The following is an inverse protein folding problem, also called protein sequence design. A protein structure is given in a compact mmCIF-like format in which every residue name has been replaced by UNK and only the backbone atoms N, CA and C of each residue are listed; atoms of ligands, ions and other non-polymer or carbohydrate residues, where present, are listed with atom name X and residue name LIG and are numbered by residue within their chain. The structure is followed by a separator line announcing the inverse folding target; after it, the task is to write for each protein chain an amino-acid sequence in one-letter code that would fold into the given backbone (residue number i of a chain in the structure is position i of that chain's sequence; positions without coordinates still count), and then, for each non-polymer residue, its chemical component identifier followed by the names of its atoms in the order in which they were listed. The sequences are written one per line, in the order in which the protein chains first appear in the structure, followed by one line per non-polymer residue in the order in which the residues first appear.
data_IF_601631589373
#
_entry.id   IF_601631589373
#
_cell.length_a   1.000
_cell.length_b   1.000
_cell.length_c   1.000
_cell.angle_alpha   90.00
_cell.angle_beta   90.00
_cell.angle_gamma   90.00
#
_symmetry.space_group_name_H-M   'P 1'
#
loop_
_entity.id
_entity.type
_entity.pdbx_description
1 polymer ?
#
# COMPACT_ATOMS: atom_id res chain seq x y z
N UNK A 1 20.79 -7.29 11.59
CA UNK A 1 19.55 -6.36 11.63
C UNK A 1 19.36 -5.15 11.62
N UNK A 2 20.74 -4.34 12.11
CA UNK A 2 20.87 -2.43 11.79
C UNK A 2 20.94 -1.66 10.51
N UNK A 3 22.08 -2.68 9.70
CA UNK A 3 22.26 -2.36 8.79
C UNK A 3 21.22 -3.11 7.42
N UNK A 4 20.80 -3.61 7.48
CA UNK A 4 19.38 -4.21 6.88
C UNK A 4 18.25 -3.47 6.84
N UNK A 5 17.91 -3.13 8.13
CA UNK A 5 16.92 -1.77 8.39
C UNK A 5 17.01 -0.63 7.50
N UNK A 6 18.53 0.02 7.77
CA UNK A 6 19.08 0.99 6.82
C UNK A 6 19.00 1.14 5.61
N UNK A 7 19.33 0.09 4.95
CA UNK A 7 19.19 -0.45 3.53
C UNK A 7 17.57 -0.25 3.46
N UNK A 8 16.76 -1.17 4.01
CA UNK A 8 15.29 -0.81 3.52
C UNK A 8 14.63 0.14 3.78
N UNK A 9 14.90 1.18 5.14
CA UNK A 9 14.27 2.24 5.21
C UNK A 9 14.78 3.29 4.15
N UNK A 10 16.24 3.41 3.94
CA UNK A 10 16.74 3.93 2.39
C UNK A 10 16.27 3.74 0.74
N UNK A 11 15.89 2.93 0.69
CA UNK A 11 15.52 2.19 -0.59
C UNK A 11 13.74 2.57 -1.08
N UNK A 12 13.10 2.23 0.57
CA UNK A 12 11.77 2.41 0.38
C UNK A 12 10.96 3.12 -0.14
N UNK A 13 11.73 4.28 -0.25
CA UNK A 13 10.84 5.92 -1.10
C UNK A 13 10.72 5.43 -2.59
N UNK A 14 11.81 5.04 -3.31
CA UNK A 14 12.25 4.42 -4.64
C UNK A 14 11.15 3.39 -4.91
N UNK A 15 10.87 2.19 -4.10
CA UNK A 15 10.75 1.16 -4.58
C UNK A 15 9.08 1.46 -4.07
N UNK A 16 8.54 1.98 -3.80
CA UNK A 16 7.13 2.12 -3.17
C UNK A 16 6.93 3.12 -4.34
N UNK A 17 7.39 3.95 -4.86
CA UNK A 17 7.24 4.65 -6.32
C UNK A 17 6.73 3.71 -7.19
N UNK A 18 7.97 2.85 -7.65
CA UNK A 18 7.83 1.83 -8.32
C UNK A 18 6.87 1.07 -8.19
N UNK A 19 6.73 0.79 -7.23
CA UNK A 19 5.74 -0.58 -7.53
C UNK A 19 4.42 -0.01 -7.54
N UNK A 20 4.00 1.43 -6.84
CA UNK A 20 2.82 1.81 -7.36
C UNK A 20 2.47 1.99 -9.05
N UNK A 21 3.95 2.74 -9.73
CA UNK A 21 3.95 2.64 -10.92
C UNK A 21 3.87 1.31 -11.96
N UNK A 22 3.99 0.24 -11.14
CA UNK A 22 3.91 -1.63 -11.75
C UNK A 22 2.50 -1.66 -11.37
N UNK A 23 1.63 -1.03 -10.51
CA UNK A 23 0.31 -1.41 -10.70
C UNK A 23 -0.12 -0.54 -11.09
N UNK A 24 -0.39 0.46 -11.80
CA UNK A 24 -1.07 1.23 -13.02
C UNK A 24 -1.56 2.31 -11.66
N UNK A 25 -1.03 2.37 -10.23
CA UNK A 25 -1.58 3.44 -9.27
C UNK A 25 -0.81 4.39 -9.46
N UNK A 26 -1.55 5.77 -9.48
CA UNK A 26 -1.32 7.26 -9.68
C UNK A 26 -1.14 7.12 -8.42
N UNK A 27 -0.24 7.81 -7.26
CA UNK A 27 -0.10 7.92 -6.45
C UNK A 27 -0.51 9.73 -6.01
N UNK A 28 -0.30 10.63 -6.94
CA UNK A 28 -0.91 12.34 -7.25
C UNK A 28 0.46 13.02 -6.12
N UNK A 29 0.20 13.84 -5.33
CA UNK A 29 1.39 14.66 -4.83
C UNK A 29 1.42 14.18 -3.17
N UNK A 30 2.31 14.18 -2.89
CA UNK A 30 2.90 13.58 -1.45
C UNK A 30 3.08 15.42 0.05
N UNK A 31 2.11 14.84 0.55
CA UNK A 31 2.59 15.31 2.03
C UNK A 31 3.90 14.94 2.56
N UNK A 32 4.38 15.00 3.18
CA UNK A 32 5.79 14.61 3.73
C UNK A 32 5.07 14.88 5.13
N UNK A 33 5.09 14.20 5.96
CA UNK A 33 5.20 14.66 7.80
C UNK A 33 6.47 14.58 8.42
N UNK A 34 7.28 13.38 8.25
CA UNK A 34 8.26 13.53 8.15
C UNK A 34 9.13 12.21 7.33
N UNK A 35 10.28 12.39 7.20
CA UNK A 35 11.28 10.95 6.68
C UNK A 35 10.52 10.16 6.23
N UNK A 36 9.47 9.48 7.01
CA UNK A 36 9.20 8.11 7.20
C UNK A 36 7.53 7.96 7.27
N UNK A 37 6.78 9.38 7.12
CA UNK A 37 5.66 9.17 7.19
C UNK A 37 4.81 10.30 6.46
N UNK A 38 4.26 9.56 5.16
CA UNK A 38 3.74 10.00 3.92
C UNK A 38 2.59 10.34 3.87
N UNK A 39 1.76 10.67 3.27
CA UNK A 39 0.14 11.30 3.19
C UNK A 39 0.43 11.72 1.72
N UNK A 40 -0.73 10.67 0.89
CA UNK A 40 -1.11 10.86 -0.61
C UNK A 40 -2.50 11.09 -0.34
N UNK A 41 -2.79 12.84 -0.75
CA UNK A 41 -4.40 13.26 -0.66
C UNK A 41 -5.17 12.69 -2.18
N UNK A 42 -4.63 12.57 -3.21
CA UNK A 42 -4.66 12.05 -5.12
C UNK A 42 -4.28 11.28 -5.01
N UNK A 43 -4.07 9.97 -4.42
CA UNK A 43 -3.39 9.04 -5.01
C UNK A 43 -4.99 8.18 -5.51
N UNK A 44 -4.95 7.62 -6.83
CA UNK A 44 -5.95 7.12 -7.79
C UNK A 44 -5.55 5.62 -8.04
N UNK A 45 -6.49 4.93 -7.88
CA UNK A 45 -6.59 3.53 -8.25
C UNK A 45 -7.53 3.48 -9.59
N UNK A 46 -7.42 2.35 -10.65
CA UNK A 46 -8.29 2.44 -12.01
C UNK A 46 -8.66 1.22 -11.54
N UNK A 47 -10.00 1.07 -11.77
CA UNK A 47 -10.91 -0.01 -12.01
C UNK A 47 -11.81 0.00 -13.57
N UNK A 48 -11.17 -1.28 -14.43
CA UNK A 48 -11.56 -1.35 -15.57
C UNK A 48 -12.44 -2.42 -16.03
N UNK A 49 -13.22 -2.77 -14.97
CA UNK A 49 -14.44 -3.74 -15.29
C UNK A 49 -15.51 -3.30 -15.20
N UNK A 50 -16.19 -4.00 -16.48
CA UNK A 50 -17.29 -2.70 -16.91
C UNK A 50 -17.23 -1.08 -16.73
N UNK A 51 -16.02 -0.86 -17.38
CA UNK A 51 -15.45 0.35 -17.86
C UNK A 51 -14.64 0.93 -16.76
N UNK A 52 -13.69 2.03 -17.81
CA UNK A 52 -12.51 2.41 -16.85
C UNK A 52 -13.23 3.37 -15.97
N UNK A 53 -13.16 3.40 -14.67
CA UNK A 53 -13.32 3.69 -13.29
C UNK A 53 -12.29 3.99 -12.57
N UNK A 54 -12.40 5.61 -12.05
CA UNK A 54 -10.96 6.25 -11.18
C UNK A 54 -11.56 6.62 -10.08
N UNK A 55 -11.06 5.88 -8.95
CA UNK A 55 -11.24 6.17 -7.76
C UNK A 55 -10.14 6.74 -6.49
N UNK A 56 -10.60 7.92 -6.65
CA UNK A 56 -9.40 8.60 -5.24
C UNK A 56 -9.72 8.21 -4.22
N UNK A 57 -8.11 7.78 -3.82
CA UNK A 57 -7.75 7.53 -2.31
C UNK A 57 -6.90 8.38 -1.63
N UNK A 58 -7.27 8.27 -0.20
CA UNK A 58 -6.16 8.96 0.42
C UNK A 58 -5.51 7.97 1.53
N UNK A 59 -3.91 7.68 0.94
CA UNK A 59 -3.17 7.00 1.81
C UNK A 59 -1.87 7.37 2.30
N UNK A 60 -2.23 7.05 3.30
CA UNK A 60 -1.06 7.54 4.65
C UNK A 60 -0.53 6.19 4.49
N UNK A 61 1.19 6.63 4.69
CA UNK A 61 2.74 5.66 4.86
C UNK A 61 3.14 5.80 5.69
N UNK A 62 3.32 4.99 6.23
CA UNK A 62 4.37 4.96 7.81
C UNK A 62 5.55 3.41 7.92
N UNK A 63 6.56 4.23 6.40
CA UNK A 63 7.99 3.77 6.14
C UNK A 63 8.52 3.13 7.83
N UNK A 64 8.68 4.08 8.48
CA UNK A 64 9.13 2.60 9.88
C UNK A 64 8.52 1.74 9.95
N UNK A 65 7.44 1.81 10.49
CA UNK A 65 6.29 0.41 10.82
C UNK A 65 6.58 -0.53 9.94
N UNK A 66 6.33 -0.14 8.62
CA UNK A 66 6.19 -1.16 7.12
C UNK A 66 7.33 -1.79 7.09
N UNK A 67 8.61 -1.00 7.51
CA UNK A 67 10.20 -1.95 7.58
C UNK A 67 10.21 -2.98 8.55
N UNK A 68 9.50 -2.40 9.84
CA UNK A 68 9.60 -3.11 11.12
C UNK A 68 8.76 -4.37 10.81
N UNK A 69 7.74 -4.34 10.38
CA UNK A 69 6.49 -4.99 10.19
C UNK A 69 7.29 -6.19 9.33
N UNK A 70 8.14 -5.80 7.98
CA UNK A 70 9.10 -6.96 6.99
C UNK A 70 9.89 -7.77 8.01
N UNK A 71 10.90 -7.03 8.89
CA UNK A 71 11.94 -7.24 9.14
C UNK A 71 11.36 -8.48 10.35
N UNK A 72 10.43 -8.20 11.06
CA UNK A 72 9.50 -9.19 12.43
C UNK A 72 9.17 -10.79 11.49
N UNK A 73 9.23 -10.69 10.18
CA UNK A 73 8.82 -12.10 9.80
C UNK A 73 10.30 -12.47 8.75
N UNK A 74 10.01 -13.59 8.08
CA UNK A 74 11.47 -14.79 7.70
C UNK A 74 11.04 -13.88 6.39
N UNK A 75 12.93 -13.41 5.46
CA UNK A 75 12.80 -13.15 4.45
C UNK A 75 11.61 -13.97 3.42
N UNK A 76 11.21 -13.58 2.30
CA UNK A 76 10.37 -13.67 1.22
C UNK A 76 8.96 -14.47 2.06
N UNK A 77 8.36 -14.43 3.56
CA UNK A 77 7.23 -14.22 3.78
C UNK A 77 6.05 -13.31 3.11
N UNK A 78 6.34 -12.40 2.53
CA UNK A 78 5.27 -11.61 2.10
C UNK A 78 5.73 -11.97 0.33
N UNK A 79 5.72 -12.94 0.09
CA UNK A 79 5.97 -13.14 -1.50
C UNK A 79 5.08 -13.31 -2.44
N UNK A 80 4.50 -12.90 -3.60
CA UNK A 80 3.58 -13.23 -4.39
C UNK A 80 3.60 -14.83 -5.40
N UNK A 81 3.12 -15.81 -4.88
CA UNK A 81 3.49 -16.89 -5.80
C UNK A 81 3.45 -17.00 -7.52
N UNK A 82 5.25 -17.35 -7.96
CA UNK A 82 5.38 -17.13 -9.38
C UNK A 82 6.79 -17.06 -9.76
N UNK A 83 7.55 -16.06 -8.63
CA UNK A 83 8.87 -16.16 -8.61
C UNK A 83 9.68 -16.99 -7.99
N UNK A 84 10.35 -17.87 -8.47
CA UNK A 84 11.40 -19.09 -7.69
C UNK A 84 12.11 -18.33 -7.32
N UNK A 85 11.99 -17.26 -5.66
CA UNK A 85 12.59 -17.10 -4.66
C UNK A 85 13.14 -17.57 -3.93
N UNK A 86 14.68 -18.42 -3.35
CA UNK A 86 15.48 -18.75 -2.94
C UNK A 86 16.45 -18.13 -1.89
N UNK A 87 15.66 -17.36 -0.75
CA UNK A 87 15.96 -16.38 0.34
C UNK A 87 16.62 -17.59 1.46
N UNK A 88 17.96 -16.84 2.09
CA UNK A 88 17.99 -18.01 3.24
C UNK A 88 16.95 -17.39 4.50
N UNK A 89 16.94 -18.21 5.28
CA UNK A 89 16.00 -17.96 7.26
C UNK A 89 16.21 -16.92 7.33
N UNK A 90 17.28 -16.04 7.14
CA UNK A 90 17.99 -14.94 8.52
C UNK A 90 18.06 -13.98 7.33
N UNK A 91 17.30 -12.86 8.11
CA UNK A 91 18.05 -11.72 7.28
C UNK A 91 19.58 -10.70 7.14
N UNK A 92 20.20 -11.35 8.05
CA UNK A 92 21.51 -11.41 8.72
C UNK A 92 22.51 -12.23 7.01
N UNK A 93 22.05 -13.10 6.44
CA UNK A 93 22.66 -13.69 5.68
C UNK A 93 22.36 -13.29 3.92
N UNK A 94 21.15 -12.32 4.04
CA UNK A 94 20.77 -11.80 2.52
C UNK A 94 21.92 -10.37 1.88
N UNK A 95 21.98 -11.16 0.38
CA UNK A 95 23.29 -9.33 0.30
C UNK A 95 22.05 -8.29 -0.04
N UNK A 96 22.69 -7.38 -0.20
CA UNK A 96 21.69 -5.98 -0.50
C UNK A 96 21.14 -6.29 -1.86
N UNK A 97 21.44 -7.13 -2.88
CA UNK A 97 20.01 -7.32 -3.66
C UNK A 97 19.11 -7.89 -3.46
N UNK A 98 19.31 -9.07 -3.11
CA UNK A 98 18.59 -10.10 -2.28
C UNK A 98 17.36 -9.41 -0.60
N UNK A 99 18.08 -8.19 0.53
CA UNK A 99 16.98 -7.68 0.84
C UNK A 99 16.12 -6.46 -0.19
N UNK A 100 17.03 -5.70 -1.15
CA UNK A 100 16.00 -5.20 -1.83
C UNK A 100 15.07 -5.79 -2.69
N UNK A 101 15.02 -7.07 -3.08
CA UNK A 101 14.14 -7.88 -3.43
C UNK A 101 12.80 -8.24 -2.46
N UNK A 102 13.65 -8.21 -1.46
CA UNK A 102 12.32 -9.08 -0.89
C UNK A 102 11.55 -7.65 0.20
N UNK A 103 12.35 -6.32 0.00
CA UNK A 103 11.20 -5.27 -0.09
C UNK A 103 9.76 -5.02 -1.47
N UNK A 104 11.09 -5.35 -2.45
CA UNK A 104 10.12 -5.20 -4.06
C UNK A 104 8.90 -5.83 -4.02
N UNK A 105 8.71 -7.55 -3.26
CA UNK A 105 7.75 -8.54 -3.71
C UNK A 105 6.86 -8.13 -2.39
N UNK A 106 7.63 -7.83 -1.37
CA UNK A 106 6.33 -7.53 -0.13
C UNK A 106 5.34 -6.26 -0.96
N UNK A 107 6.13 -5.23 -1.63
CA UNK A 107 5.38 -3.89 -1.91
C UNK A 107 4.46 -4.25 -3.06
N UNK A 108 5.06 -5.47 -4.07
CA UNK A 108 4.26 -5.69 -5.28
C UNK A 108 2.88 -6.34 -4.72
N UNK A 109 3.48 -7.41 -3.78
CA UNK A 109 2.30 -7.77 -3.21
C UNK A 109 0.67 -7.04 -2.42
N UNK A 110 1.29 -6.20 -1.84
CA UNK A 110 1.12 -5.30 -1.08
C UNK A 110 -0.10 -4.52 -1.64
N UNK A 111 0.59 -4.28 -3.05
CA UNK A 111 -0.05 -2.94 -3.96
C UNK A 111 -1.33 -4.21 -4.66
N UNK A 112 -0.98 -5.35 -4.94
CA UNK A 112 -1.68 -6.40 -5.45
C UNK A 112 -2.93 -6.25 -5.25
N UNK A 113 -2.81 -6.41 -3.38
CA UNK A 113 -4.23 -6.40 -2.12
C UNK A 113 -4.66 -5.25 -2.03
N UNK A 114 -3.94 -3.80 -2.06
CA UNK A 114 -4.55 -2.85 -2.20
C UNK A 114 -5.49 -2.18 -3.26
N UNK A 115 -5.03 -2.09 -4.40
CA UNK A 115 -6.02 -2.32 -5.75
C UNK A 115 -7.45 -3.38 -5.46
N UNK A 116 -7.10 -4.31 -5.63
CA UNK A 116 -8.33 -5.75 -5.05
C UNK A 116 -9.48 -5.07 -4.05
N UNK A 117 -8.81 -4.55 -2.85
CA UNK A 117 -9.46 -3.99 -1.37
C UNK A 117 -10.10 -2.88 -1.65
N UNK A 118 -9.50 -2.17 -2.53
CA UNK A 118 -10.26 -0.65 -2.25
C UNK A 118 -11.49 -0.60 -3.51
N UNK A 119 -10.83 -1.62 -4.81
CA UNK A 119 -12.51 -1.34 -5.21
C UNK A 119 -13.50 -2.56 -4.67
N UNK A 120 -13.16 -3.30 -3.86
CA UNK A 120 -14.25 -4.68 -3.27
C UNK A 120 -15.00 -3.88 -2.30
N UNK A 121 -14.27 -3.19 -1.80
CA UNK A 121 -15.15 -2.42 -0.61
C UNK A 121 -15.69 -1.07 -1.01
N UNK A 122 -15.09 -0.29 -2.15
CA UNK A 122 -15.98 0.55 -2.42
C UNK A 122 -17.54 -0.02 -3.59
N UNK A 123 -17.42 -0.83 -4.09
CA UNK A 123 -18.70 -2.01 -5.02
C UNK A 123 -19.20 -2.25 -3.66
N UNK A 124 -18.94 -2.41 -2.04
CA UNK A 124 -19.89 -2.89 -1.89
C UNK A 124 -20.75 -1.63 -0.75
N UNK A 125 -20.19 -0.41 -0.88
CA UNK A 125 -20.32 0.86 -0.25
C UNK A 125 -21.74 1.13 -1.62
N UNK A 126 -21.44 1.49 -2.66
CA UNK A 126 -22.12 1.29 -3.63
C UNK A 126 -23.26 0.40 -3.77
N UNK A 127 -23.27 -0.84 -3.53
CA UNK A 127 -24.32 -1.63 -3.56
C UNK A 127 -25.13 -1.19 -2.20
N UNK A 128 -24.33 -0.85 -0.90
CA UNK A 128 -25.52 -0.47 0.16
C UNK A 128 -25.75 0.72 0.00
N UNK A 129 -25.87 1.66 -0.71
CA UNK A 129 -26.11 2.97 -0.89
C UNK A 129 -27.27 3.63 -1.78
N UNK A 130 -27.33 2.25 -2.71
CA UNK A 130 -27.32 2.64 -4.20
C UNK A 130 -26.10 2.93 -5.01
N UNK A 131 -26.55 2.93 -6.62
CA UNK A 131 -25.30 3.10 -6.91
C UNK A 131 -25.49 5.19 -7.30
N UNK A 132 -25.50 5.98 -6.33
CA UNK A 132 -25.19 7.54 -6.53
C UNK A 132 -23.82 8.14 -6.44
N UNK A 133 -23.94 8.54 -7.85
CA UNK A 133 -22.39 9.11 -8.57
C UNK A 133 -21.74 9.96 -7.65
N UNK A 134 -20.52 10.17 -7.00
CA UNK A 134 -20.05 11.12 -6.15
C UNK A 134 -20.34 11.56 -4.44
N UNK A 135 -18.80 10.97 -3.80
CA UNK A 135 -18.84 11.80 -2.70
C UNK A 135 -18.19 10.34 -1.51
N UNK A 136 -18.05 9.04 -2.19
CA UNK A 136 -16.92 8.37 -1.27
C UNK A 136 -16.00 8.98 -1.87
N UNK A 137 -15.19 9.53 -0.42
CA UNK A 137 -13.63 9.59 -0.35
C UNK A 137 -13.06 7.91 0.54
N UNK A 138 -11.92 7.73 -0.47
CA UNK A 138 -11.66 6.24 0.54
C UNK A 138 -10.28 6.56 1.55
N UNK A 139 -9.92 6.45 2.33
CA UNK A 139 -8.38 6.57 3.25
C UNK A 139 -7.60 5.57 3.23
N UNK A 140 -7.20 4.95 3.06
CA UNK A 140 -5.83 3.71 3.66
C UNK A 140 -4.85 3.93 3.81
N UNK A 141 -4.49 2.99 4.81
CA UNK A 141 -3.07 3.13 5.25
C UNK A 141 -2.40 2.21 5.27
N UNK A 142 -1.05 2.66 4.97
CA UNK A 142 -0.19 1.44 4.89
C UNK A 142 0.62 1.27 6.11
N UNK A 143 0.93 0.39 6.92
CA UNK A 143 1.59 0.57 8.21
C UNK A 143 2.66 -1.19 8.22
N UNK A 144 1.71 -2.20 7.44
CA UNK A 144 2.48 -3.50 7.66
C UNK A 144 2.53 -4.02 6.69
N UNK A 145 2.99 -5.16 5.86
CA UNK A 145 2.52 -6.11 4.84
C UNK A 145 1.21 -6.72 4.86
N UNK A 146 0.87 -7.25 6.28
CA UNK A 146 0.10 -8.48 7.22
C UNK A 146 -1.16 -7.81 6.74
N UNK A 147 -2.19 -8.14 5.55
CA UNK A 147 -3.68 -8.37 5.16
C UNK A 147 -4.51 -7.31 5.63
N UNK A 148 -4.14 -6.18 6.22
CA UNK A 148 -5.23 -5.25 6.87
C UNK A 148 -4.33 -3.43 6.21
N UNK A 149 -5.38 -3.77 5.13
CA UNK A 149 -5.60 -2.40 4.61
C UNK A 149 -7.07 -1.79 5.37
N UNK A 150 -6.47 -0.72 5.94
CA UNK A 150 -7.46 -0.24 7.58
C UNK A 150 -8.20 0.85 5.94
N UNK A 151 -8.96 0.33 5.43
CA UNK A 151 -9.94 1.21 4.60
C UNK A 151 -10.76 1.89 5.54
N UNK A 152 -10.56 3.16 5.27
CA UNK A 152 -11.48 4.46 5.83
C UNK A 152 -12.80 4.70 5.32
N UNK A 153 -13.72 4.84 5.02
CA UNK A 153 -14.87 5.66 4.53
C UNK A 153 -14.71 7.03 5.10
N UNK A 154 -14.30 8.35 4.24
CA UNK A 154 -14.77 9.72 4.44
C UNK A 154 -16.45 9.88 3.90
N UNK A 155 -17.51 9.35 4.86
CA UNK A 155 -18.63 10.20 4.18
C UNK A 155 -18.64 11.89 5.02
N UNK A 156 -19.78 12.24 4.45
CA UNK A 156 -20.61 13.57 4.64
C UNK A 156 -20.51 13.20 6.57
N UNK A 157 -19.82 13.32 7.50
CA UNK A 157 -20.32 13.64 8.79
C UNK A 157 -22.14 13.91 8.68
N UNK A 158 -22.59 13.49 9.13
CA UNK A 158 -24.01 13.98 9.52
C UNK A 158 -23.96 15.08 10.42
N UNK A 159 -23.83 16.94 9.72
CA UNK A 159 -24.12 17.85 10.39
C UNK A 159 -25.26 18.17 10.75
N UNK A 160 -26.37 17.26 12.04
CA UNK A 160 -26.80 17.57 12.60
C UNK A 160 -26.49 19.43 13.10
N UNK A 161 -27.36 20.00 12.72
CA UNK A 161 -27.03 21.27 13.18
C UNK A 161 -27.66 21.02 14.79
N UNK A 162 -26.49 21.74 16.16
CA UNK A 162 -26.51 22.05 16.99
C UNK A 162 -28.01 22.66 17.31
#
# INVERSE_FOLDING_TARGET
MEEVRQELTTVFPQWFISAAEHHEVSLGQVIRFSTSRWFFPDCNVVYTNNGERVYQVFLLVEIDSTVENLLAHPPGSFHYPGATLSYPAAWEELDATQIRDCLWHALDEWFTYFDYHVVFEIDQVEYNRGQEPGDLRVGCQLEGFSTRHNIQFLHELDAKPS
#
